data_IF_141161018458
#
_entry.id   IF_141161018458
#
_cell.length_a   1.000
_cell.length_b   1.000
_cell.length_c   1.000
_cell.angle_alpha   90.00
_cell.angle_beta   90.00
_cell.angle_gamma   90.00
#
_symmetry.space_group_name_H-M   'P 1'
#
loop_
_entity.id
_entity.type
_entity.pdbx_description
1 polymer ?
#
# COMPACT_ATOMS: atom_id res chain seq x y z
N UNK A 1 -24.32 4.85 1.44
CA UNK A 1 -23.16 3.60 1.84
C UNK A 1 -21.80 4.39 2.00
N UNK A 2 -21.46 3.56 3.07
CA UNK A 2 -19.98 4.26 3.18
C UNK A 2 -19.23 3.27 2.15
N UNK A 3 -18.02 3.45 1.84
CA UNK A 3 -17.42 2.93 0.67
C UNK A 3 -16.55 1.37 1.90
N UNK A 4 -16.97 0.10 1.78
CA UNK A 4 -15.75 -0.36 2.24
C UNK A 4 -14.56 -0.61 2.12
N UNK A 5 -13.69 -1.09 3.08
CA UNK A 5 -12.11 -1.63 2.52
C UNK A 5 -12.11 -2.26 1.22
N UNK A 6 -12.60 -3.56 0.99
CA UNK A 6 -12.88 -3.90 0.15
C UNK A 6 -12.82 -3.78 -1.25
N UNK A 7 -14.13 -2.85 -1.25
CA UNK A 7 -14.35 -2.16 -2.29
C UNK A 7 -13.38 -0.77 -3.00
N UNK A 8 -12.49 -0.82 -1.67
CA UNK A 8 -11.69 0.13 -2.17
C UNK A 8 -10.32 -0.36 -2.96
N UNK A 9 -9.76 -1.47 -2.22
CA UNK A 9 -9.19 -2.44 -2.93
C UNK A 9 -8.88 -2.80 -4.24
N UNK A 10 -10.41 -2.83 -4.56
CA UNK A 10 -10.88 -3.47 -6.22
C UNK A 10 -10.51 -2.50 -6.73
N UNK A 11 -9.70 -0.69 -6.58
CA UNK A 11 -9.43 0.18 -7.50
C UNK A 11 -8.21 0.58 -7.63
N UNK A 12 -7.58 -0.66 -6.78
CA UNK A 12 -5.68 -0.69 -6.62
C UNK A 12 -5.50 -1.27 -8.10
N UNK A 13 -4.54 -0.79 -9.26
CA UNK A 13 -3.99 -1.36 -9.86
C UNK A 13 -2.50 -1.61 -10.00
N UNK A 14 -1.91 -2.60 -9.81
CA UNK A 14 -0.28 -3.38 -9.91
C UNK A 14 0.29 -2.10 -10.92
N UNK A 15 1.49 -1.55 -10.89
CA UNK A 15 2.03 -1.01 -12.06
C UNK A 15 3.51 -1.39 -11.98
N UNK A 16 4.34 -0.77 -12.88
CA UNK A 16 5.55 -1.22 -13.31
C UNK A 16 6.38 -0.50 -12.57
N UNK A 17 7.41 -0.94 -11.73
CA UNK A 17 8.51 0.48 -10.59
C UNK A 17 9.64 -0.24 -10.89
N UNK A 18 10.41 0.50 -9.91
CA UNK A 18 11.87 -0.11 -9.46
C UNK A 18 11.57 -1.04 -8.88
N UNK A 19 12.63 -2.02 -8.53
CA UNK A 19 12.40 -3.69 -7.80
C UNK A 19 12.68 -3.59 -6.68
N UNK A 20 13.12 -2.57 -5.88
CA UNK A 20 12.79 -2.52 -4.06
C UNK A 20 11.34 -1.54 -3.96
N UNK A 21 10.21 -1.41 -4.93
CA UNK A 21 9.22 -1.02 -5.06
C UNK A 21 8.34 -1.48 -5.69
N UNK A 22 7.20 -1.54 -4.93
CA UNK A 22 5.93 -2.39 -4.84
C UNK A 22 4.75 -0.97 -5.35
N UNK A 23 4.50 -1.03 -6.54
CA UNK A 23 3.51 0.89 -7.04
C UNK A 23 2.36 0.32 -7.26
N UNK A 24 1.25 0.76 -6.65
CA UNK A 24 0.33 0.76 -6.92
C UNK A 24 -0.72 2.45 -7.76
N UNK A 25 -1.23 2.48 -8.84
CA UNK A 25 -2.04 3.38 -8.71
C UNK A 25 -3.08 3.25 -8.16
N UNK A 26 -3.37 4.47 -7.15
CA UNK A 26 -4.57 4.21 -6.30
C UNK A 26 -5.25 5.61 -6.27
N UNK A 27 -6.17 5.58 -7.22
CA UNK A 27 -7.47 7.46 -7.02
C UNK A 27 -8.19 7.17 -6.63
N UNK A 28 -7.58 7.18 -4.91
CA UNK A 28 -8.35 7.29 -3.98
C UNK A 28 -7.70 8.45 -3.28
N UNK A 29 -8.91 9.24 -2.29
CA UNK A 29 -8.67 10.04 -1.41
C UNK A 29 -7.97 10.04 -0.45
N UNK A 30 -7.17 10.84 0.62
CA UNK A 30 -6.61 10.05 1.93
C UNK A 30 -7.49 9.55 2.54
N UNK A 31 -8.80 10.25 3.12
CA UNK A 31 -9.74 9.23 3.99
C UNK A 31 -9.68 8.10 3.90
N UNK A 32 -9.78 7.69 2.35
CA UNK A 32 -10.44 6.24 1.58
C UNK A 32 -9.18 4.99 1.88
N UNK A 33 -8.03 6.07 1.67
CA UNK A 33 -6.54 5.22 1.86
C UNK A 33 -6.09 5.00 3.00
N UNK A 34 -6.72 5.95 4.15
CA UNK A 34 -6.55 5.44 5.56
C UNK A 34 -7.89 4.47 5.83
N UNK A 35 -8.89 4.27 5.19
CA UNK A 35 -9.81 3.38 5.74
C UNK A 35 -8.90 1.86 5.07
N UNK A 36 -8.72 2.00 4.00
CA UNK A 36 -8.21 1.09 3.09
C UNK A 36 -6.73 0.33 3.47
N UNK A 37 -5.62 0.88 3.82
CA UNK A 37 -4.02 0.34 3.99
C UNK A 37 -4.35 -0.35 5.40
N UNK A 38 -5.12 -0.96 6.28
CA UNK A 38 -5.10 -1.94 7.34
C UNK A 38 -5.77 -3.16 6.59
N UNK A 39 -6.60 -3.23 5.95
CA UNK A 39 -7.04 -4.38 4.92
C UNK A 39 -6.01 -4.69 4.22
N UNK A 40 -5.02 -4.21 3.40
CA UNK A 40 -4.11 -4.00 2.40
C UNK A 40 -3.26 -4.77 2.79
N UNK A 41 -2.74 -4.57 4.08
CA UNK A 41 -1.15 -4.59 4.61
C UNK A 41 -1.86 -5.90 5.38
N UNK A 42 -3.21 -6.03 5.92
CA UNK A 42 -3.36 -7.52 6.24
C UNK A 42 -3.40 -8.76 5.63
N UNK A 43 -4.01 -8.15 3.89
CA UNK A 43 -3.77 -8.73 3.44
C UNK A 43 -2.32 -9.64 2.52
N UNK A 44 -1.60 -8.86 2.63
CA UNK A 44 -0.24 -8.99 2.32
C UNK A 44 0.70 -9.87 3.46
N UNK A 45 -0.19 -9.94 4.62
CA UNK A 45 0.60 -10.34 5.64
C UNK A 45 1.87 -9.84 6.82
N UNK A 46 1.61 -7.84 6.25
CA UNK A 46 2.11 -6.87 6.50
C UNK A 46 1.84 -6.57 8.10
N UNK A 47 2.68 -5.76 8.97
CA UNK A 47 2.03 -5.63 10.22
C UNK A 47 2.51 -3.67 9.85
N UNK A 48 1.17 -3.03 10.27
CA UNK A 48 0.89 -1.68 10.08
C UNK A 48 1.63 -0.83 11.47
N UNK A 49 3.08 0.34 11.34
CA UNK A 49 3.10 1.04 11.99
C UNK A 49 2.78 1.93 12.22
N UNK A 50 3.21 3.30 13.16
CA UNK A 50 2.84 4.75 12.86
C UNK A 50 2.55 5.32 11.32
N UNK A 51 1.67 6.19 11.40
CA UNK A 51 1.07 6.77 10.68
C UNK A 51 1.79 8.16 10.56
N UNK A 52 2.52 8.43 9.63
CA UNK A 52 2.58 10.33 9.41
C UNK A 52 2.14 10.87 8.39
N UNK A 53 1.29 12.04 8.53
CA UNK A 53 0.50 12.63 7.91
C UNK A 53 1.22 14.11 7.55
N UNK A 54 1.28 14.17 6.26
CA UNK A 54 1.73 15.64 5.56
C UNK A 54 0.24 16.18 5.05
N UNK A 55 0.56 17.42 4.01
CA UNK A 55 -0.92 17.78 3.17
C UNK A 55 -1.37 17.17 2.22
N UNK A 56 -0.90 16.71 1.87
CA UNK A 56 -1.27 15.42 0.37
C UNK A 56 -0.58 13.96 -0.03
N UNK A 57 -0.11 13.81 1.38
CA UNK A 57 1.47 12.72 1.50
C UNK A 57 0.31 12.04 3.00
N UNK A 58 0.82 10.68 2.83
CA UNK A 58 0.48 9.97 4.13
C UNK A 58 1.76 8.66 4.04
N UNK A 59 2.36 8.53 5.10
CA UNK A 59 3.33 7.37 5.40
C UNK A 59 3.27 7.04 6.37
N UNK A 60 3.71 5.26 6.48
CA UNK A 60 2.87 4.66 7.56
C UNK A 60 4.80 3.82 7.29
N UNK A 61 5.19 3.39 8.53
CA UNK A 61 6.10 2.34 8.88
C UNK A 61 5.13 0.87 8.97
N UNK A 62 6.17 0.31 8.12
CA UNK A 62 5.54 -1.56 8.01
C UNK A 62 6.65 -2.30 8.31
N UNK A 63 6.16 -3.62 8.72
CA UNK A 63 6.85 -4.74 9.22
C UNK A 63 6.61 -5.62 8.18
N UNK A 64 7.11 -6.24 7.90
CA UNK A 64 6.84 -7.36 7.25
C UNK A 64 8.05 -8.62 7.41
N UNK A 65 7.41 -10.13 7.85
CA UNK A 65 8.98 -10.77 8.53
C UNK A 65 9.63 -10.40 9.21
N UNK A 66 9.35 -9.35 10.42
CA UNK A 66 10.44 -8.60 10.72
C UNK A 66 11.22 -7.69 10.27
N UNK A 67 11.35 -7.21 9.17
CA UNK A 67 11.67 -6.53 7.97
C UNK A 67 11.01 -5.12 7.87
N UNK A 68 11.69 -4.08 8.04
CA UNK A 68 11.30 -2.64 8.11
C UNK A 68 11.07 -2.22 6.52
N UNK A 69 9.77 -1.66 6.26
CA UNK A 69 9.05 -1.53 5.00
C UNK A 69 8.26 -0.01 5.41
N UNK A 70 8.36 0.63 4.00
CA UNK A 70 7.95 1.96 4.23
C UNK A 70 6.94 1.99 2.89
N UNK A 71 5.57 2.23 3.76
CA UNK A 71 3.99 2.42 2.61
C UNK A 71 3.82 4.41 2.84
N UNK A 72 4.20 4.48 1.44
CA UNK A 72 4.53 5.48 1.09
C UNK A 72 2.69 6.10 0.05
N UNK A 73 1.93 7.41 0.34
CA UNK A 73 0.88 7.76 -0.69
C UNK A 73 0.99 9.19 -0.60
N UNK A 74 0.83 9.46 -2.49
CA UNK A 74 0.72 11.16 -2.44
C UNK A 74 -0.58 11.03 -3.68
N UNK A 75 -1.41 12.04 -2.87
CA UNK A 75 -2.92 11.60 -3.54
C UNK A 75 -2.87 12.88 -4.50
N UNK A 76 -1.89 13.85 -5.27
CA UNK A 76 -1.92 14.53 -6.11
C UNK A 76 -1.05 13.65 -7.76
N UNK A 77 -0.38 12.46 -7.16
CA UNK A 77 -0.37 11.49 -8.31
C UNK A 77 -0.74 10.32 -8.39
N UNK A 78 -1.84 10.35 -7.40
CA UNK A 78 -3.07 8.68 -7.09
C UNK A 78 -1.75 7.58 -7.25
N UNK A 79 -0.98 7.80 -6.80
CA UNK A 79 0.30 6.73 -6.25
C UNK A 79 0.06 6.12 -4.59
N UNK A 80 -0.02 4.65 -4.37
CA UNK A 80 0.46 3.94 -3.34
C UNK A 80 1.66 3.40 -3.66
N UNK A 81 2.89 3.42 -2.61
CA UNK A 81 3.84 2.22 -2.98
C UNK A 81 4.74 1.81 -1.47
N UNK A 82 4.89 0.40 -1.89
CA UNK A 82 5.38 -0.30 -0.52
C UNK A 82 7.19 0.18 -1.01
N UNK A 83 8.04 0.50 -0.26
CA UNK A 83 9.55 0.72 -0.22
C UNK A 83 10.37 -0.76 0.28
N UNK A 84 11.31 -1.36 0.15
CA UNK A 84 11.97 -1.85 1.46
C UNK A 84 13.18 -3.09 0.41
N UNK A 85 13.72 -3.97 0.95
CA UNK A 85 14.38 -5.11 0.29
C UNK A 85 13.94 -5.58 -0.72
N UNK A 86 14.45 -5.40 -2.02
CA UNK A 86 14.38 -6.13 -3.29
C UNK A 86 13.68 -7.47 -3.33
N UNK A 87 14.24 -8.34 -2.36
CA UNK A 87 13.87 -9.67 -1.87
C UNK A 87 12.59 -9.95 -1.44
N UNK A 88 12.23 -8.78 -0.51
CA UNK A 88 10.59 -8.62 0.50
C UNK A 88 9.60 -8.35 -0.72
N UNK A 89 9.99 -7.34 -1.47
CA UNK A 89 9.17 -6.73 -2.88
C UNK A 89 8.85 -7.43 -3.81
N UNK A 90 9.80 -8.28 -4.06
CA UNK A 90 9.71 -9.16 -4.93
C UNK A 90 8.45 -10.18 -4.88
N UNK A 91 8.80 -10.25 -3.41
CA UNK A 91 7.65 -11.78 -2.87
C UNK A 91 6.48 -11.22 -2.77
N UNK A 92 6.11 -9.94 -1.78
CA UNK A 92 5.17 -9.12 -2.09
C UNK A 92 4.21 -8.56 -3.06
N UNK A 93 5.19 -8.30 -4.26
CA UNK A 93 4.39 -8.30 -5.47
C UNK A 93 3.98 -9.81 -6.07
N UNK A 94 4.38 -10.88 -6.13
CA UNK A 94 3.30 -11.75 -6.55
C UNK A 94 2.23 -12.00 -5.10
N UNK A 95 1.99 -11.46 -3.85
CA UNK A 95 1.34 -11.65 -2.81
C UNK A 95 -0.03 -10.77 -3.30
N UNK A 96 0.07 -9.73 -3.50
CA UNK A 96 -0.77 -8.39 -4.22
C UNK A 96 -1.64 -8.66 -5.44
N UNK A 97 -0.81 -9.02 -6.22
CA UNK A 97 -0.84 -9.95 -7.67
C UNK A 97 -2.37 -10.61 -7.48
N UNK A 98 -2.41 -11.72 -6.34
CA UNK A 98 -3.69 -12.46 -5.81
C UNK A 98 -4.39 -11.71 -5.07
N UNK A 99 -4.50 -10.81 -4.48
CA UNK A 99 -4.87 -9.96 -3.31
C UNK A 99 -5.80 -8.44 -4.31
N UNK A 100 -5.56 -8.29 -5.74
CA UNK A 100 -6.36 -7.53 -6.11
C UNK A 100 -7.12 -8.20 -7.44
N UNK A 101 -6.96 -9.79 -7.70
CA UNK A 101 -7.74 -10.29 -8.67
C UNK A 101 -9.15 -10.37 -7.55
#
# INVERSE_FOLDING_TARGET
MEPNANSLLQQLTIQSSAPEQLLWHCPLTQEQTLLMVPTLLQRLDCQLGELQQGADRLFWLVTFEGEPLELHFESLCDSLWLQGNVDDIQFLRTLAAKVTE
#
